data_IF_022163213917
#
_entry.id   IF_022163213917
#
_cell.length_a   1.000
_cell.length_b   1.000
_cell.length_c   1.000
_cell.angle_alpha   90.00
_cell.angle_beta   90.00
_cell.angle_gamma   90.00
#
_symmetry.space_group_name_H-M   'P 1'
#
loop_
_entity.id
_entity.type
_entity.pdbx_description
1 polymer ?
#
# COMPACT_ATOMS: atom_id res chain seq x y z
N UNK A 1 5.55 23.69 -8.61
CA UNK A 1 5.14 23.28 -7.32
C UNK A 1 3.53 22.48 -7.63
N UNK A 2 2.55 22.81 -8.04
CA UNK A 2 1.46 22.44 -8.13
C UNK A 2 1.10 20.89 -8.98
N UNK A 3 2.07 20.68 -9.97
CA UNK A 3 2.15 19.52 -10.63
C UNK A 3 2.51 18.36 -9.60
N UNK A 4 4.12 18.91 -8.91
CA UNK A 4 4.69 18.28 -7.92
C UNK A 4 3.92 17.47 -6.58
N UNK A 5 3.06 18.54 -6.25
CA UNK A 5 1.84 18.48 -5.13
C UNK A 5 1.23 17.32 -5.21
N UNK A 6 0.35 17.81 -6.59
CA UNK A 6 -0.46 16.65 -7.26
C UNK A 6 -0.09 15.46 -7.32
N UNK A 7 1.31 15.15 -7.31
CA UNK A 7 2.10 13.70 -8.60
C UNK A 7 2.06 13.60 -6.54
N UNK A 8 2.60 13.89 -5.77
CA UNK A 8 3.00 13.26 -4.51
C UNK A 8 1.57 12.95 -3.55
N UNK A 9 0.40 14.09 -3.90
CA UNK A 9 -1.01 13.13 -3.35
C UNK A 9 -1.32 12.12 -4.03
N UNK A 10 -1.40 11.69 -5.52
CA UNK A 10 -1.32 10.62 -6.23
C UNK A 10 -0.78 9.35 -5.63
N UNK A 11 0.26 9.37 -5.34
CA UNK A 11 1.38 8.35 -5.31
C UNK A 11 1.71 7.69 -3.79
N UNK A 12 1.14 9.09 -2.95
CA UNK A 12 0.34 8.25 -1.44
C UNK A 12 -0.70 8.25 -1.15
N UNK A 13 -1.81 8.35 -1.33
CA UNK A 13 -3.12 8.09 -1.50
C UNK A 13 -3.60 7.07 -2.31
N UNK A 14 -3.10 7.09 -3.39
CA UNK A 14 -3.60 5.77 -3.76
C UNK A 14 -3.31 4.27 -3.99
N UNK A 15 -2.52 4.07 -3.44
CA UNK A 15 -1.99 2.54 -2.63
C UNK A 15 -2.98 2.60 -1.23
N UNK A 16 -3.28 3.64 -0.73
CA UNK A 16 -4.42 3.37 0.40
C UNK A 16 -5.51 3.32 -0.17
N UNK A 17 -5.90 3.77 -0.95
CA UNK A 17 -7.51 3.79 -1.10
C UNK A 17 -7.65 2.49 -2.24
N UNK A 18 -6.71 1.99 -3.01
CA UNK A 18 -7.03 0.69 -3.64
C UNK A 18 -6.81 -0.40 -2.49
N UNK A 19 -6.05 -0.68 -1.64
CA UNK A 19 -5.56 -1.60 -0.58
C UNK A 19 -7.70 -1.49 0.05
N UNK A 20 -7.92 -0.46 1.08
CA UNK A 20 -8.54 0.05 1.30
C UNK A 20 -10.07 -0.56 0.42
N UNK A 21 -10.54 -0.26 -0.57
CA UNK A 21 -11.26 -0.67 -1.78
C UNK A 21 -11.52 -2.72 -1.59
N UNK A 22 -9.62 -2.73 -1.62
CA UNK A 22 -9.60 -4.70 -2.26
C UNK A 22 -10.10 -5.00 -0.83
N UNK A 23 -9.80 -4.54 0.38
CA UNK A 23 -10.26 -5.06 1.28
C UNK A 23 -11.84 -4.91 2.03
N UNK A 24 -12.51 -3.60 1.39
CA UNK A 24 -14.10 -3.78 1.60
C UNK A 24 -14.89 -4.80 0.47
N UNK A 25 -14.43 -4.97 -0.24
CA UNK A 25 -14.72 -5.73 -1.75
C UNK A 25 -14.25 -7.64 -0.81
N UNK A 26 -13.71 -7.66 0.02
CA UNK A 26 -13.22 -8.85 0.37
C UNK A 26 -14.31 -9.29 1.48
N UNK A 27 -14.66 -8.49 2.23
CA UNK A 27 -14.53 -8.62 3.87
C UNK A 27 -15.99 -7.83 4.44
N UNK A 28 -16.69 -7.15 3.51
CA UNK A 28 -18.02 -6.26 3.51
C UNK A 28 -18.39 -5.41 4.96
N UNK A 29 -16.52 -4.63 5.22
CA UNK A 29 -16.68 -3.85 6.43
C UNK A 29 -17.68 -2.92 6.58
N UNK A 30 -18.12 -2.46 7.95
CA UNK A 30 -19.16 -1.79 8.26
C UNK A 30 -18.24 -0.12 8.07
N UNK A 31 -19.04 0.54 7.45
CA UNK A 31 -18.87 2.01 7.44
C UNK A 31 -18.45 2.82 8.46
N UNK A 32 -19.02 2.41 9.10
CA UNK A 32 -18.36 2.87 10.64
C UNK A 32 -17.22 2.86 11.12
N UNK A 33 -17.15 1.62 10.83
CA UNK A 33 -15.59 0.60 11.50
C UNK A 33 -14.71 1.67 10.84
N UNK A 34 -14.89 1.03 9.13
CA UNK A 34 -14.13 1.90 8.53
C UNK A 34 -13.66 3.54 8.33
N UNK A 35 -14.71 4.32 8.79
CA UNK A 35 -14.54 5.75 9.27
C UNK A 35 -13.76 5.76 10.60
N UNK A 36 -13.85 4.81 11.48
CA UNK A 36 -13.06 4.89 12.88
C UNK A 36 -12.07 4.29 12.38
N UNK A 37 -11.44 3.30 11.96
CA UNK A 37 -10.30 3.25 11.96
C UNK A 37 -9.31 3.74 10.62
N UNK A 38 -10.37 4.90 9.83
CA UNK A 38 -9.39 5.76 9.25
C UNK A 38 -9.04 6.89 9.97
N UNK A 39 -9.80 7.46 10.68
CA UNK A 39 -9.41 8.16 12.20
C UNK A 39 -8.23 7.78 12.79
N UNK A 40 -8.41 6.78 13.00
CA UNK A 40 -7.38 5.78 13.91
C UNK A 40 -5.77 5.94 13.06
N UNK A 41 -5.99 5.51 11.70
CA UNK A 41 -4.92 5.73 11.17
C UNK A 41 -4.34 6.80 10.24
N UNK A 42 -5.31 8.41 10.51
CA UNK A 42 -4.96 9.19 10.56
C UNK A 42 -3.90 9.31 11.82
N UNK A 43 -4.62 9.46 13.12
CA UNK A 43 -3.67 9.68 14.19
C UNK A 43 -2.59 9.12 14.52
N UNK A 44 -2.53 7.58 13.87
CA UNK A 44 -1.34 6.75 14.23
C UNK A 44 -0.30 7.48 13.25
N UNK A 45 -0.64 7.95 11.63
CA UNK A 45 0.54 8.69 11.17
C UNK A 45 1.14 9.77 11.36
N UNK A 46 0.38 10.48 12.54
CA UNK A 46 0.63 12.42 12.89
C UNK A 46 1.28 11.64 14.17
N UNK A 47 1.39 10.82 14.96
CA UNK A 47 2.46 10.29 16.14
C UNK A 47 3.69 9.67 15.60
N UNK A 48 3.29 9.16 14.21
CA UNK A 48 4.36 8.01 13.76
C UNK A 48 5.64 9.34 12.96
N UNK A 49 5.10 10.48 12.61
CA UNK A 49 5.93 11.61 12.12
C UNK A 49 6.54 12.28 13.29
N UNK A 50 5.39 12.21 14.64
CA UNK A 50 6.21 13.34 15.61
C UNK A 50 7.65 12.69 16.26
N UNK A 51 7.36 10.99 16.01
CA UNK A 51 8.12 10.17 16.71
C UNK A 51 9.44 9.49 15.64
N UNK A 52 9.10 9.82 14.38
CA UNK A 52 10.10 10.15 13.57
C UNK A 52 11.68 10.09 13.70
N UNK A 53 11.31 11.05 14.18
CA UNK A 53 13.21 12.04 14.89
C UNK A 53 14.17 11.29 15.72
N UNK A 54 13.20 10.77 17.00
CA UNK A 54 13.74 9.59 17.61
C UNK A 54 13.91 8.27 17.45
N UNK A 55 12.89 8.07 16.45
CA UNK A 55 13.05 6.83 15.83
C UNK A 55 14.22 6.25 14.69
N UNK A 56 14.43 7.74 14.13
CA UNK A 56 15.58 7.76 13.15
C UNK A 56 16.97 6.97 13.94
N UNK A 57 17.11 8.05 15.31
CA UNK A 57 18.47 8.05 16.38
C UNK A 57 18.46 6.29 16.44
N UNK A 58 17.89 5.33 16.28
CA UNK A 58 17.77 3.96 16.64
C UNK A 58 19.03 3.33 15.51
N UNK A 59 19.56 2.81 16.03
CA UNK A 59 20.00 1.43 15.20
C UNK A 59 21.03 2.01 14.33
N UNK A 60 22.06 3.39 14.83
CA UNK A 60 22.58 3.92 14.00
C UNK A 60 22.54 4.61 12.97
N UNK A 61 21.17 5.82 13.20
CA UNK A 61 20.42 6.09 12.90
C UNK A 61 19.85 6.05 11.20
N UNK A 62 19.90 4.40 11.18
CA UNK A 62 18.40 3.66 10.55
C UNK A 62 17.17 2.95 10.65
N UNK A 63 17.07 3.49 11.98
CA UNK A 63 15.52 3.09 12.66
C UNK A 63 14.67 3.10 12.34
N UNK A 64 14.54 4.34 11.36
CA UNK A 64 13.38 4.48 10.62
C UNK A 64 12.81 3.67 9.38
N UNK A 65 13.92 3.06 8.50
CA UNK A 65 13.88 2.28 7.76
C UNK A 65 13.90 1.18 8.33
N UNK A 66 14.01 0.51 9.36
CA UNK A 66 13.47 -1.30 9.90
C UNK A 66 12.05 -0.49 10.53
N UNK A 67 11.61 0.28 11.04
CA UNK A 67 10.23 0.26 11.25
C UNK A 67 9.20 0.54 10.32
N UNK A 68 9.34 1.03 9.12
CA UNK A 68 9.26 1.00 7.90
C UNK A 68 8.98 -0.69 7.30
N UNK A 69 10.13 -1.04 7.23
CA UNK A 69 10.26 -2.36 6.71
C UNK A 69 9.39 -2.90 7.21
N UNK A 70 9.20 -3.05 9.38
CA UNK A 70 8.06 -4.15 9.77
C UNK A 70 7.46 -3.79 9.61
N UNK A 71 6.13 -2.44 8.81
CA UNK A 71 5.36 -1.99 9.00
C UNK A 71 4.80 -3.05 7.78
N UNK A 72 5.59 -3.02 6.55
CA UNK A 72 5.49 -3.80 5.59
C UNK A 72 5.09 -5.47 5.51
N UNK A 73 5.84 -5.76 6.15
CA UNK A 73 5.72 -6.89 6.45
C UNK A 73 4.65 -7.49 7.65
N UNK A 74 4.44 -6.47 8.33
CA UNK A 74 2.87 -6.37 8.89
C UNK A 74 1.30 -6.42 8.39
N UNK A 75 1.59 -5.65 6.97
CA UNK A 75 0.42 -5.23 6.39
C UNK A 75 0.72 -7.02 5.32
N UNK A 76 2.14 -7.41 5.20
CA UNK A 76 2.10 -8.42 4.01
C UNK A 76 1.34 -9.65 5.18
N UNK A 77 1.22 -9.70 6.23
CA UNK A 77 0.94 -11.40 6.93
C UNK A 77 -0.45 -11.15 7.63
N UNK A 78 -0.75 -9.51 8.19
CA UNK A 78 -2.02 -9.06 8.31
C UNK A 78 -2.60 -9.31 6.78
N UNK A 79 -2.72 -9.09 5.46
CA UNK A 79 -3.30 -9.04 4.62
C UNK A 79 -3.94 -10.36 4.48
N UNK A 80 -2.33 -11.44 4.59
CA UNK A 80 -2.83 -12.82 4.58
C UNK A 80 -4.01 -13.67 5.39
N UNK A 81 -3.85 -13.15 6.61
CA UNK A 81 -4.88 -13.28 7.55
C UNK A 81 -5.91 -12.81 7.92
N UNK A 82 -6.37 -11.87 7.04
CA UNK A 82 -7.72 -11.24 6.86
C UNK A 82 -8.19 -12.05 5.90
N UNK A 83 -7.66 -12.89 4.69
CA UNK A 83 -8.53 -13.72 3.91
C UNK A 83 -9.26 -14.84 4.94
N UNK A 84 -9.01 -15.18 6.10
CA UNK A 84 -9.59 -15.81 7.22
C UNK A 84 -11.10 -15.46 7.61
N UNK A 85 -11.17 -13.93 6.47
CA UNK A 85 -12.34 -13.00 7.21
C UNK A 85 -12.51 -12.78 8.73
N UNK A 86 -11.29 -12.47 9.16
CA UNK A 86 -10.94 -11.77 10.44
C UNK A 86 -11.08 -10.29 10.09
N UNK A 87 -11.96 -9.56 10.24
CA UNK A 87 -11.97 -8.05 10.26
C UNK A 87 -11.03 -7.19 11.40
N UNK A 88 -10.60 -7.58 12.20
CA UNK A 88 -9.19 -7.27 12.78
C UNK A 88 -8.30 -6.91 12.51
N UNK A 89 -7.29 -8.16 11.49
CA UNK A 89 -6.75 -8.05 10.53
C UNK A 89 -6.55 -7.13 9.51
N UNK A 90 -8.00 -7.01 8.90
CA UNK A 90 -8.03 -6.02 7.72
C UNK A 90 -7.35 -4.28 8.56
N UNK A 91 -8.29 -4.32 9.29
CA UNK A 91 -8.73 -2.77 10.52
C UNK A 91 -6.79 -1.98 10.54
N UNK A 92 -6.20 -3.36 11.16
CA UNK A 92 -4.52 -3.31 11.25
C UNK A 92 -4.09 -2.97 9.86
N UNK A 93 -4.30 -4.01 8.93
CA UNK A 93 -3.77 -3.88 7.72
C UNK A 93 -3.98 -1.95 7.10
N UNK A 94 -4.80 -1.92 7.71
CA UNK A 94 -5.48 -0.23 6.75
C UNK A 94 -5.13 0.91 7.87
N UNK A 95 -4.76 0.34 9.00
CA UNK A 95 -4.17 1.22 9.88
C UNK A 95 -2.54 1.50 9.29
N UNK A 96 -1.56 -0.04 9.43
CA UNK A 96 -0.30 0.36 8.72
C UNK A 96 -0.01 0.69 7.53
N UNK A 97 -1.34 0.75 6.62
CA UNK A 97 -0.94 1.29 5.43
C UNK A 97 -1.06 2.67 5.36
N UNK A 98 -2.00 3.23 6.38
CA UNK A 98 -2.15 4.71 6.22
C UNK A 98 -0.91 5.06 6.77
N UNK A 99 -0.38 4.14 7.95
CA UNK A 99 0.96 5.41 8.49
C UNK A 99 2.22 4.83 7.91
N UNK A 100 2.20 4.19 6.79
CA UNK A 100 3.23 3.86 5.89
C UNK A 100 3.39 5.17 4.85
N UNK A 101 2.77 5.31 4.29
CA UNK A 101 2.02 6.36 3.21
C UNK A 101 1.93 7.78 3.62
N UNK A 102 1.20 7.64 4.70
CA UNK A 102 0.79 9.12 5.15
C UNK A 102 1.64 9.87 5.47
N UNK A 103 2.67 9.63 6.18
CA UNK A 103 3.73 9.70 7.11
C UNK A 103 4.44 10.67 6.27
N UNK A 104 5.04 9.95 5.17
CA UNK A 104 6.01 10.29 3.67
C UNK A 104 4.84 11.71 3.48
N UNK A 105 3.21 11.36 3.45
CA UNK A 105 2.60 12.38 2.84
C UNK A 105 2.98 14.31 3.97
N UNK A 106 2.43 13.70 5.03
CA UNK A 106 2.57 14.69 6.39
C UNK A 106 3.98 15.56 6.33
N UNK A 107 5.15 14.61 6.11
CA UNK A 107 6.23 14.91 6.18
C UNK A 107 6.64 16.09 4.97
N UNK A 108 5.79 15.97 3.58
CA UNK A 108 6.25 16.53 2.64
C UNK A 108 5.17 17.43 2.53
N UNK A 109 3.98 17.64 3.80
CA UNK A 109 3.10 18.76 3.76
C UNK A 109 3.67 19.55 4.51
N UNK A 110 4.08 19.36 5.83
CA UNK A 110 4.65 20.22 6.76
C UNK A 110 6.28 21.32 6.34
N UNK A 111 6.85 20.40 5.34
CA UNK A 111 8.08 21.21 4.88
C UNK A 111 7.72 21.78 3.92
N UNK A 112 6.80 22.47 3.33
CA UNK A 112 5.62 23.44 2.31
C UNK A 112 5.03 23.98 3.04
N UNK A 113 4.75 24.04 4.13
CA UNK A 113 3.30 24.92 4.42
C UNK A 113 4.06 26.61 4.90
N UNK A 114 5.55 26.41 5.23
CA UNK A 114 5.87 27.37 5.68
C UNK A 114 6.35 28.95 4.90
N UNK A 115 6.27 28.47 3.59
CA UNK A 115 6.43 29.30 2.92
C UNK A 115 4.77 29.25 1.70
N UNK A 116 4.54 31.09 2.16
CA UNK A 116 3.34 31.65 1.53
C UNK A 116 3.15 31.22 0.14
N UNK A 117 4.30 31.17 -0.95
CA UNK A 117 4.12 31.21 -2.37
C UNK A 117 4.07 29.89 -2.51
N UNK A 118 4.26 28.43 -1.93
CA UNK A 118 4.53 27.05 -1.99
C UNK A 118 2.75 26.75 -1.58
N UNK A 119 2.32 27.61 -0.29
CA UNK A 119 1.34 26.90 0.32
C UNK A 119 -0.08 26.63 -0.73
N UNK A 120 -0.31 27.73 -1.57
CA UNK A 120 -1.61 28.01 -2.18
C UNK A 120 -1.41 26.80 -3.53
N UNK A 121 -0.47 26.37 -4.15
CA UNK A 121 -0.40 25.43 -5.21
C UNK A 121 -0.49 24.07 -4.61
N UNK A 122 0.01 23.94 -3.17
CA UNK A 122 0.08 22.94 -2.07
C UNK A 122 -1.51 22.01 -1.77
N UNK A 123 -1.96 23.32 -1.67
CA UNK A 123 -3.22 22.49 -0.58
C UNK A 123 -4.63 22.65 -2.48
N UNK A 124 -4.40 23.21 -3.27
CA UNK A 124 -4.64 22.94 -4.52
C UNK A 124 -4.58 21.86 -5.02
N UNK A 125 -3.25 21.63 -5.41
CA UNK A 125 -2.60 19.84 -5.91
C UNK A 125 -3.25 18.95 -4.99
N UNK A 126 -3.35 19.40 -3.16
CA UNK A 126 -3.82 17.94 -2.51
C UNK A 126 -5.28 17.88 -2.63
N UNK A 127 -6.13 18.92 -2.73
CA UNK A 127 -7.69 19.00 -3.02
C UNK A 127 -8.18 17.82 -4.42
N UNK A 128 -7.33 18.69 -4.73
CA UNK A 128 -6.96 17.78 -6.64
C UNK A 128 -6.77 16.02 -6.46
N UNK A 129 -5.44 15.39 -5.83
CA UNK A 129 -4.86 14.73 -5.46
C UNK A 129 -6.11 14.01 -4.79
N UNK A 130 -6.94 14.17 -3.62
CA UNK A 130 -8.18 13.58 -2.74
C UNK A 130 -8.50 12.96 -3.99
N UNK A 131 -9.71 14.14 -4.17
CA UNK A 131 -11.02 14.33 -5.20
C UNK A 131 -10.21 12.60 -6.23
N UNK A 132 -9.55 12.94 -7.32
CA UNK A 132 -8.75 11.71 -8.65
C UNK A 132 -8.93 10.26 -7.66
N UNK A 133 -8.01 10.39 -6.96
CA UNK A 133 -7.83 9.15 -5.96
C UNK A 133 -9.39 8.62 -5.33
N UNK A 134 -10.14 9.57 -4.69
CA UNK A 134 -11.59 9.16 -4.63
C UNK A 134 -12.26 8.80 -5.32
N UNK A 135 -12.05 9.50 -6.80
CA UNK A 135 -12.97 9.36 -8.14
C UNK A 135 -12.68 7.52 -8.76
N UNK A 136 -11.31 7.44 -8.61
CA UNK A 136 -10.35 6.32 -8.65
C UNK A 136 -10.91 5.11 -7.79
N UNK A 137 -10.80 5.46 -6.84
CA UNK A 137 -11.69 4.61 -5.47
C UNK A 137 -12.94 3.95 -5.83
N UNK A 138 -13.76 4.66 -6.03
CA UNK A 138 -15.18 4.64 -6.63
C UNK A 138 -15.66 3.66 -7.63
N UNK A 139 -14.98 3.84 -8.43
CA UNK A 139 -14.45 3.03 -9.99
C UNK A 139 -14.12 1.49 -9.72
N UNK A 140 -12.61 1.84 -8.84
CA UNK A 140 -11.91 0.40 -8.52
C UNK A 140 -12.98 -0.43 -7.95
N UNK A 141 -13.88 0.09 -6.92
CA UNK A 141 -14.82 -0.46 -6.48
C UNK A 141 -16.56 -1.37 -7.10
N UNK A 142 -16.63 -0.63 -7.65
CA UNK A 142 -17.74 -0.69 -8.53
C UNK A 142 -17.03 -1.85 -9.62
N UNK A 143 -15.57 -1.65 -10.53
CA UNK A 143 -15.34 -2.73 -11.24
C UNK A 143 -15.04 -4.58 -10.22
N UNK A 144 -14.44 -4.03 -8.87
CA UNK A 144 -14.27 -5.32 -8.30
C UNK A 144 -15.09 -6.36 -7.74
N UNK A 145 -16.91 -5.47 -7.73
CA UNK A 145 -17.58 -5.85 -7.20
C UNK A 145 -18.35 -6.71 -8.76
N UNK A 146 -18.23 -5.93 -9.62
CA UNK A 146 -18.79 -6.80 -11.27
C UNK A 146 -17.77 -8.39 -11.64
N UNK A 147 -16.25 -7.95 -11.09
CA UNK A 147 -15.89 -8.64 -11.24
C UNK A 147 -15.95 -10.55 -10.42
N UNK A 148 -16.22 -9.81 -8.78
CA UNK A 148 -16.62 -10.60 -7.73
C UNK A 148 -18.14 -11.06 -7.79
N UNK A 149 -18.82 -10.76 -8.91
CA UNK A 149 -20.34 -11.55 -9.18
C UNK A 149 -20.14 -12.24 -10.28
N UNK A 150 -18.65 -12.41 -11.35
CA UNK A 150 -18.47 -12.92 -12.62
C UNK A 150 -17.60 -14.40 -11.95
N UNK A 151 -16.71 -13.84 -11.24
CA UNK A 151 -15.20 -14.88 -10.95
C UNK A 151 -15.50 -14.84 -9.57
N UNK A 152 -16.15 -14.84 -8.23
CA UNK A 152 -16.31 -15.02 -7.33
C UNK A 152 -14.80 -14.74 -6.55
N UNK A 153 -15.23 -15.11 -5.38
CA UNK A 153 -13.87 -14.47 -4.42
C UNK A 153 -12.44 -13.86 -4.94
N UNK A 154 -12.30 -15.36 -5.79
CA UNK A 154 -10.85 -16.01 -5.83
C UNK A 154 -9.50 -14.64 -6.49
N UNK A 155 -10.48 -13.82 -7.93
CA UNK A 155 -10.17 -12.55 -8.60
C UNK A 155 -9.39 -11.69 -7.55
N UNK A 156 -10.09 -11.53 -6.40
CA UNK A 156 -9.97 -10.24 -5.45
C UNK A 156 -8.83 -10.46 -4.38
N UNK A 157 -8.84 -11.96 -3.82
CA UNK A 157 -7.58 -12.62 -3.62
C UNK A 157 -6.60 -12.23 -4.08
N UNK A 158 -6.33 -12.70 -5.63
CA UNK A 158 -5.34 -12.35 -6.28
C UNK A 158 -4.80 -11.26 -6.15
N UNK A 159 -5.69 -10.39 -6.29
CA UNK A 159 -5.02 -8.76 -6.22
C UNK A 159 -4.98 -8.27 -5.17
N UNK A 160 -5.46 -8.67 -3.89
CA UNK A 160 -4.85 -8.77 -2.61
C UNK A 160 -3.16 -9.34 -2.38
N UNK A 161 -2.96 -10.39 -3.20
CA UNK A 161 -1.89 -11.34 -3.13
C UNK A 161 -0.89 -10.24 -3.25
N UNK A 162 -1.02 -9.83 -4.73
CA UNK A 162 -0.09 -8.79 -5.59
C UNK A 162 0.27 -7.53 -4.96
N UNK A 163 -0.85 -6.90 -4.65
CA UNK A 163 -0.64 -5.99 -3.70
C UNK A 163 -0.14 -5.66 -2.14
N UNK A 164 -0.26 -6.99 -1.42
CA UNK A 164 0.42 -7.22 -0.41
C UNK A 164 1.99 -7.27 -0.35
N UNK A 165 2.25 -8.66 -1.79
CA UNK A 165 3.63 -8.72 -2.01
C UNK A 165 4.25 -7.46 -2.38
N UNK A 166 3.64 -6.90 -3.46
CA UNK A 166 4.74 -5.04 -3.50
C UNK A 166 4.96 -4.06 -2.42
N UNK A 167 4.15 -4.52 -1.15
CA UNK A 167 4.53 -4.06 0.29
C UNK A 167 6.10 -4.61 0.57
N UNK A 168 6.34 -6.07 0.22
CA UNK A 168 7.94 -6.47 0.67
C UNK A 168 8.29 -5.92 -0.45
N UNK A 169 7.75 -5.43 -1.87
CA UNK A 169 9.65 -4.59 -2.92
C UNK A 169 9.54 -3.57 -2.06
N UNK A 170 8.77 -2.65 -1.24
CA UNK A 170 9.08 -1.25 -0.74
C UNK A 170 10.51 -1.80 0.36
N UNK A 171 9.96 -3.08 1.28
CA UNK A 171 10.66 -3.05 1.96
C UNK A 171 12.37 -3.80 1.78
N UNK A 172 12.44 -4.45 0.79
CA UNK A 172 13.28 -4.56 0.15
C UNK A 172 14.32 -3.56 -0.52
N UNK A 173 13.60 -2.81 -1.02
CA UNK A 173 13.98 -1.11 -1.41
C UNK A 173 14.75 0.10 0.33
N UNK A 174 14.09 -0.69 0.62
CA UNK A 174 14.60 0.18 2.40
C UNK A 174 15.71 -0.44 2.66
N UNK A 175 15.20 -1.74 2.75
CA UNK A 175 16.73 -2.76 3.25
C UNK A 175 18.25 -2.60 2.17
N UNK A 176 17.61 -2.61 0.90
CA UNK A 176 18.82 -2.04 0.03
C UNK A 176 19.35 -0.07 0.16
N UNK A 177 18.47 0.64 0.96
CA UNK A 177 18.57 2.09 1.05
C UNK A 177 19.60 2.19 2.42
N UNK A 178 19.83 1.08 3.43
CA UNK A 178 20.60 1.09 4.43
C UNK A 178 21.54 0.03 4.39
N UNK A 179 22.30 -0.77 3.18
CA UNK A 179 22.88 -1.02 2.80
C UNK A 179 22.98 -2.35 3.98
N UNK A 180 21.57 -3.28 4.19
CA UNK A 180 21.83 -4.40 4.50
C UNK A 180 21.48 -5.54 3.57
N UNK A 181 21.22 -5.22 2.22
CA UNK A 181 21.27 -5.93 0.57
C UNK A 181 22.38 -5.40 0.00
N UNK A 182 23.26 -5.31 -0.63
CA UNK A 182 23.62 -4.97 -2.19
C UNK A 182 22.80 -5.54 -3.33
N UNK A 183 21.53 -4.14 -3.75
CA UNK A 183 21.05 -4.92 -5.41
C UNK A 183 21.64 -4.09 -6.27
N UNK A 184 22.78 -4.56 -6.71
CA UNK A 184 23.51 -4.01 -7.93
C UNK A 184 23.77 -4.03 -9.02
N UNK A 185 22.10 -4.67 -9.40
CA UNK A 185 22.05 -4.37 -10.80
C UNK A 185 20.78 -4.93 -11.10
N UNK A 186 20.08 -3.68 -12.31
CA UNK A 186 18.75 -3.87 -12.96
C UNK A 186 18.69 -5.03 -14.13
N UNK A 187 17.59 -6.00 -14.06
CA UNK A 187 17.82 -7.23 -14.84
C UNK A 187 17.08 -7.02 -15.98
N UNK A 188 15.98 -6.13 -15.98
CA UNK A 188 14.90 -6.04 -16.88
C UNK A 188 14.32 -4.78 -17.22
N UNK A 189 14.34 -4.45 -18.60
CA UNK A 189 14.21 -2.40 -18.68
C UNK A 189 12.54 -2.66 -19.30
N UNK A 190 11.79 -2.38 -18.65
CA UNK A 190 10.56 -2.08 -19.17
C UNK A 190 9.87 -0.96 -19.37
N UNK A 191 10.50 0.03 -19.71
CA UNK A 191 10.43 0.99 -20.08
C UNK A 191 9.93 1.74 -21.22
N UNK A 192 10.41 0.66 -22.17
CA UNK A 192 9.52 0.58 -23.56
C UNK A 192 8.29 0.49 -23.73
N UNK A 193 7.88 -0.69 -23.09
CA UNK A 193 6.87 -0.80 -22.72
C UNK A 193 5.34 0.31 -22.14
N UNK A 194 5.95 0.18 -20.66
CA UNK A 194 5.34 1.51 -19.77
C UNK A 194 6.04 1.75 -19.12
N UNK A 195 5.84 3.47 -19.14
CA UNK A 195 6.96 3.93 -18.14
C UNK A 195 6.13 4.11 -16.90
N UNK A 196 7.54 3.91 -15.82
CA UNK A 196 6.66 4.11 -14.49
C UNK A 196 6.02 5.53 -13.85
N UNK A 197 6.82 6.43 -14.83
CA UNK A 197 6.09 7.67 -14.33
C UNK A 197 4.65 8.09 -15.06
N UNK A 198 4.31 7.34 -15.77
CA UNK A 198 2.96 7.08 -16.67
C UNK A 198 2.10 7.38 -15.61
N UNK A 199 0.70 7.87 -15.73
CA UNK A 199 -0.47 7.94 -14.76
C UNK A 199 -1.01 6.10 -14.62
N UNK A 200 -1.20 5.82 -15.90
CA UNK A 200 -1.44 4.49 -15.65
C UNK A 200 0.35 3.56 -15.09
N UNK A 201 1.35 3.83 -15.47
CA UNK A 201 2.45 2.77 -14.48
C UNK A 201 1.78 3.21 -12.57
N UNK A 202 1.95 4.11 -12.10
CA UNK A 202 1.78 4.65 -10.86
C UNK A 202 0.85 3.80 -10.73
N UNK A 203 -0.47 3.58 -11.08
CA UNK A 203 -1.81 2.86 -10.61
C UNK A 203 -1.11 1.54 -10.63
N UNK A 204 -0.67 0.90 -11.41
CA UNK A 204 0.15 -0.56 -11.85
C UNK A 204 0.86 -0.50 -10.57
N UNK A 205 1.90 0.34 -10.58
CA UNK A 205 2.99 0.47 -9.26
C UNK A 205 2.10 0.27 -8.13
N UNK A 206 1.11 1.15 -7.47
CA UNK A 206 0.05 0.75 -5.86
C UNK A 206 -0.65 0.09 -6.35
N UNK A 207 -1.36 -0.65 -7.41
CA UNK A 207 -2.14 -2.28 -7.27
C UNK A 207 -1.15 -3.59 -7.32
N UNK A 208 0.02 -3.22 -7.84
CA UNK A 208 0.47 -4.54 -8.36
C UNK A 208 1.69 -4.89 -7.95
N UNK A 209 2.49 -3.63 -7.77
CA UNK A 209 3.56 -3.44 -7.49
C UNK A 209 4.88 -3.19 -8.61
N UNK A 210 4.24 -2.91 -9.72
CA UNK A 210 4.79 -2.78 -11.23
C UNK A 210 6.27 -1.79 -10.99
N UNK A 211 7.10 -2.58 -11.27
CA UNK A 211 8.72 -1.46 -11.31
C UNK A 211 8.76 -1.89 -13.04
N UNK A 212 9.17 -0.43 -13.14
CA UNK A 212 9.82 -0.10 -14.82
C UNK A 212 11.57 -0.89 -15.42
N UNK A 213 12.26 -1.37 -13.80
CA UNK A 213 13.11 -1.33 -13.79
C UNK A 213 13.64 -3.13 -13.03
N UNK A 214 12.55 -3.81 -12.58
CA UNK A 214 13.18 -4.94 -11.35
C UNK A 214 14.25 -4.89 -11.35
N UNK A 215 15.34 -5.57 -10.06
CA UNK A 215 16.20 -6.13 -9.59
C UNK A 215 15.78 -8.01 -9.88
N UNK A 216 16.81 -8.73 -9.89
CA UNK A 216 16.81 -9.83 -10.11
C UNK A 216 16.32 -10.51 -8.81
N UNK A 217 16.58 -9.99 -7.63
CA UNK A 217 16.19 -10.42 -5.90
C UNK A 217 14.67 -9.68 -6.03
N UNK A 218 14.42 -8.40 -6.55
CA UNK A 218 13.18 -8.41 -6.31
C UNK A 218 12.03 -8.76 -7.07
N UNK A 219 12.42 -9.15 -8.53
CA UNK A 219 11.60 -10.20 -9.23
C UNK A 219 11.30 -11.44 -8.21
N UNK A 220 12.15 -12.54 -7.86
CA UNK A 220 12.11 -13.58 -7.14
C UNK A 220 11.42 -13.56 -6.08
N UNK A 221 12.39 -12.26 -4.92
CA UNK A 221 11.26 -12.19 -3.54
C UNK A 221 9.95 -12.01 -3.90
N UNK A 222 9.33 -11.26 -4.98
CA UNK A 222 7.70 -11.18 -5.70
C UNK A 222 7.05 -12.11 -5.84
N UNK A 223 7.58 -13.29 -6.66
CA UNK A 223 7.06 -14.35 -7.00
C UNK A 223 6.95 -15.47 -6.35
N UNK A 224 7.86 -15.00 -5.12
CA UNK A 224 7.68 -16.21 -3.84
C UNK A 224 6.82 -15.86 -3.27
N UNK A 225 6.53 -14.38 -2.90
CA UNK A 225 5.83 -13.88 -1.87
C UNK A 225 4.56 -14.35 -2.47
N UNK A 226 4.25 -13.77 -3.72
CA UNK A 226 2.77 -14.63 -4.10
C UNK A 226 2.13 -15.19 -4.44
N UNK A 227 3.06 -16.35 -4.64
CA UNK A 227 3.02 -18.32 -4.53
C UNK A 227 2.76 -18.32 -3.04
N UNK A 228 3.59 -17.77 -1.79
CA UNK A 228 3.07 -18.77 -0.90
C UNK A 228 1.86 -17.63 -0.19
N UNK A 229 1.38 -16.20 -0.98
CA UNK A 229 0.33 -15.71 -0.16
C UNK A 229 -0.66 -16.55 -0.88
N UNK A 230 -0.86 -16.68 -2.02
CA UNK A 230 -1.78 -17.49 -2.73
C UNK A 230 -2.23 -18.94 -2.36
N UNK A 231 -0.84 -19.45 -1.88
CA UNK A 231 -1.59 -21.26 -1.76
C UNK A 231 -1.68 -21.33 -0.19
N UNK A 232 -1.17 -20.14 0.78
CA UNK A 232 -1.57 -20.20 1.86
C UNK A 232 -3.46 -19.41 2.17
N UNK A 233 -3.36 -18.66 1.14
CA UNK A 233 -4.70 -17.97 0.90
C UNK A 233 -5.65 -18.86 0.56
N UNK A 234 -5.80 -20.28 -0.46
CA UNK A 234 -6.37 -21.35 -1.09
C UNK A 234 -6.32 -22.39 0.35
N UNK A 235 -5.30 -22.52 1.23
CA UNK A 235 -5.41 -23.90 2.22
C UNK A 235 -6.25 -22.59 3.37
N UNK A 236 -6.64 -21.58 3.82
CA UNK A 236 -7.33 -20.96 4.54
C UNK A 236 -8.76 -21.14 4.11
N UNK A 237 -9.35 -20.86 3.06
CA UNK A 237 -10.65 -20.83 2.58
C UNK A 237 -11.02 -22.72 2.51
N UNK A 238 -9.79 -23.51 2.12
CA UNK A 238 -10.62 -24.56 2.54
C UNK A 238 -10.76 -25.34 4.14
N UNK A 239 -9.63 -24.67 4.72
CA UNK A 239 -10.47 -24.58 6.12
C UNK A 239 -11.68 -24.41 7.05
N UNK A 240 -12.00 -23.02 5.74
CA UNK A 240 -12.96 -22.39 6.60
C UNK A 240 -14.38 -23.43 6.21
N UNK A 241 -14.20 -23.99 4.21
CA UNK A 241 -15.64 -24.23 4.03
C UNK A 241 -15.73 -25.90 4.48
N UNK A 242 -15.18 -26.48 4.96
CA UNK A 242 -15.16 -27.53 5.96
C UNK A 242 -15.86 -27.25 7.34
N UNK A 243 -15.60 -26.42 7.90
CA UNK A 243 -16.44 -25.85 9.00
C UNK A 243 -17.81 -25.69 9.40
N UNK A 244 -18.71 -25.61 8.44
CA UNK A 244 -19.89 -25.51 8.18
C UNK A 244 -20.72 -26.98 8.02
N UNK A 245 -21.28 -27.00 8.98
CA UNK A 245 -22.05 -28.44 8.77
C UNK A 245 -23.50 -27.50 8.49
N UNK A 246 -23.61 -28.20 7.27
CA UNK A 246 -25.01 -28.09 7.15
C UNK A 246 -26.13 -29.15 8.18
#
# INVERSE_FOLDING_TARGET
MLITSLLMSINQLLPVVILLVLLQSLLTLNQRMLIATAFVGLLCSIIYVQSAAWLSQLFDYRGLEFSQMLLCVIVYVASLVSCKQRHLFALLVIVAVMALYLSHYFIYLVGFWHNTDTAKPLLIGTSLGIGICGSFGVLLLFLLHSVKARFGVYPLMLFLAFNASAKLLIALDLASQIDLINITSNYFDWRAVLVENSELGRVLKALVGYEATPSKTALWLYLAAVLVFICTSIVFIRQFSQKEPS
#
